data_IF_937551420007
#
_entry.id   IF_937551420007
#
_cell.length_a   1.000
_cell.length_b   1.000
_cell.length_c   1.000
_cell.angle_alpha   90.00
_cell.angle_beta   90.00
_cell.angle_gamma   90.00
#
_symmetry.space_group_name_H-M   'P 1'
#
loop_
_entity.id
_entity.type
_entity.pdbx_description
1 polymer ?
#
# COMPACT_ATOMS: atom_id res chain seq x y z
N UNK A 1 12.28 -13.62 -10.38
CA UNK A 1 12.76 -12.36 -10.08
C UNK A 1 12.08 -11.13 -10.24
N UNK A 2 11.87 -10.70 -9.44
CA UNK A 2 11.41 -9.16 -9.41
C UNK A 2 12.15 -8.06 -10.24
N UNK A 3 11.34 -7.34 -11.11
CA UNK A 3 12.47 -6.60 -12.00
C UNK A 3 12.40 -5.20 -11.20
N UNK A 4 13.77 -4.48 -11.53
CA UNK A 4 14.01 -3.72 -10.67
C UNK A 4 13.75 -1.93 -11.40
N UNK A 5 12.99 -1.43 -11.07
CA UNK A 5 12.73 -0.26 -11.97
C UNK A 5 13.34 1.16 -11.25
N UNK A 6 13.99 1.75 -12.29
CA UNK A 6 14.11 3.04 -11.93
C UNK A 6 13.43 4.24 -12.60
N UNK A 7 12.50 5.41 -11.90
CA UNK A 7 11.30 6.08 -12.11
C UNK A 7 12.74 7.83 -12.28
N UNK A 8 12.29 7.70 -13.46
CA UNK A 8 13.04 9.21 -13.78
C UNK A 8 11.54 10.62 -14.07
N UNK A 9 11.52 11.41 -12.93
CA UNK A 9 10.75 12.48 -12.89
C UNK A 9 11.07 13.83 -12.99
N UNK A 10 10.42 14.50 -12.81
CA UNK A 10 10.48 16.18 -12.07
C UNK A 10 9.95 16.04 -10.76
N UNK A 11 10.52 16.80 -10.10
CA UNK A 11 10.55 17.34 -8.82
C UNK A 11 8.79 17.51 -8.65
N UNK A 12 8.35 18.54 -9.37
CA UNK A 12 6.68 18.89 -9.40
C UNK A 12 6.11 17.88 -9.92
N UNK A 13 6.05 16.65 -10.31
CA UNK A 13 5.07 15.30 -10.55
C UNK A 13 5.17 14.56 -9.11
N UNK A 14 6.47 14.93 -8.02
CA UNK A 14 6.46 14.15 -7.18
C UNK A 14 5.35 13.32 -6.40
N UNK A 15 4.49 14.15 -6.36
CA UNK A 15 3.45 13.72 -5.55
C UNK A 15 2.49 12.74 -6.43
N UNK A 16 2.32 12.69 -7.28
CA UNK A 16 1.72 11.80 -8.06
C UNK A 16 2.51 10.67 -8.38
N UNK A 17 3.96 10.19 -8.62
CA UNK A 17 4.90 9.84 -8.86
C UNK A 17 4.98 8.57 -7.68
N UNK A 18 4.69 9.55 -6.52
CA UNK A 18 4.85 8.64 -5.33
C UNK A 18 3.82 7.56 -4.92
N UNK A 19 2.56 8.86 -5.23
CA UNK A 19 1.51 8.38 -4.31
C UNK A 19 0.33 7.64 -5.26
N UNK A 20 1.04 7.26 -6.70
CA UNK A 20 -0.02 7.02 -8.05
C UNK A 20 0.96 5.29 -8.60
N UNK A 21 1.79 6.22 -9.46
CA UNK A 21 2.86 5.30 -10.15
C UNK A 21 3.65 4.02 -9.12
N UNK A 22 4.52 4.35 -8.60
CA UNK A 22 5.48 4.25 -7.61
C UNK A 22 4.55 3.25 -6.39
N UNK A 23 3.33 3.40 -6.24
CA UNK A 23 2.32 2.32 -5.28
C UNK A 23 1.91 1.38 -6.41
N UNK A 24 1.44 1.65 -7.10
CA UNK A 24 0.76 0.41 -8.25
C UNK A 24 2.42 -0.60 -8.36
N UNK A 25 3.63 0.01 -9.25
CA UNK A 25 4.88 -0.78 -9.15
C UNK A 25 4.80 -1.72 -8.35
N UNK A 26 5.22 -0.90 -7.07
CA UNK A 26 5.64 -1.56 -5.69
C UNK A 26 4.32 -2.54 -5.83
N UNK A 27 2.77 -2.16 -5.44
CA UNK A 27 2.09 -2.93 -5.27
C UNK A 27 1.98 -4.46 -5.74
N UNK A 28 2.29 -4.24 -7.28
CA UNK A 28 2.12 -5.29 -8.28
C UNK A 28 3.19 -5.91 -7.82
N UNK A 29 4.30 -5.91 -7.16
CA UNK A 29 5.77 -6.89 -6.77
C UNK A 29 6.97 -6.12 -7.52
N UNK A 30 6.99 -4.99 -8.29
CA UNK A 30 7.83 -4.58 -8.80
C UNK A 30 9.09 -3.86 -7.85
N UNK A 31 10.28 -3.66 -7.59
CA UNK A 31 11.21 -3.38 -6.85
C UNK A 31 11.24 -2.16 -7.93
N UNK A 32 11.00 -0.56 -7.20
CA UNK A 32 11.36 0.72 -7.72
C UNK A 32 12.55 1.31 -6.85
N UNK A 33 13.49 2.25 -7.57
CA UNK A 33 14.44 2.81 -7.54
C UNK A 33 14.00 4.41 -7.74
N UNK A 34 13.99 5.25 -6.66
CA UNK A 34 13.57 6.83 -7.17
C UNK A 34 14.69 7.89 -6.13
N UNK A 35 14.55 8.84 -7.07
CA UNK A 35 15.14 9.69 -6.54
C UNK A 35 15.43 10.68 -4.90
N UNK A 36 13.59 10.56 -4.73
CA UNK A 36 13.46 11.45 -3.36
C UNK A 36 14.20 10.76 -2.15
N UNK A 37 14.92 9.76 -2.39
CA UNK A 37 15.17 8.82 -1.09
C UNK A 37 16.86 9.41 -0.72
N UNK A 38 17.58 10.07 -1.78
CA UNK A 38 18.65 10.36 -1.88
C UNK A 38 18.96 11.52 -1.84
N UNK A 39 18.02 12.63 -2.22
CA UNK A 39 18.52 13.86 -2.42
C UNK A 39 18.25 14.71 -0.97
N UNK A 40 17.54 14.26 0.26
CA UNK A 40 17.80 14.79 1.37
C UNK A 40 19.08 14.41 2.27
N UNK A 41 19.55 13.57 2.34
CA UNK A 41 21.14 12.83 2.55
C UNK A 41 22.39 13.55 1.66
N UNK A 42 22.72 13.68 0.36
CA UNK A 42 23.79 13.50 0.20
C UNK A 42 24.05 14.60 -1.59
N UNK A 43 24.00 15.61 -1.25
CA UNK A 43 24.75 16.95 -2.71
C UNK A 43 26.14 15.83 -3.00
N UNK A 44 26.38 15.05 -2.74
CA UNK A 44 27.83 13.49 -3.40
C UNK A 44 27.37 12.74 -3.94
N UNK A 45 25.99 12.67 -4.59
CA UNK A 45 25.64 10.87 -5.14
C UNK A 45 25.36 10.94 -6.13
N UNK A 46 26.29 11.87 -7.19
CA UNK A 46 25.89 11.83 -8.95
C UNK A 46 26.19 10.08 -9.54
N UNK A 47 26.99 9.90 -9.01
CA UNK A 47 28.07 8.76 -9.64
C UNK A 47 26.78 7.37 -9.39
N UNK A 48 26.43 7.69 -7.73
CA UNK A 48 25.74 6.20 -7.33
C UNK A 48 24.46 6.69 -8.05
N UNK A 49 23.46 7.51 -8.33
CA UNK A 49 22.31 7.20 -9.25
C UNK A 49 22.71 6.68 -10.19
N UNK A 50 23.73 7.41 -11.38
CA UNK A 50 23.82 7.05 -12.54
C UNK A 50 24.23 5.07 -12.31
N UNK A 51 24.88 4.58 -11.89
CA UNK A 51 24.81 3.65 -11.31
C UNK A 51 24.16 2.44 -11.36
N UNK A 52 22.91 3.25 -10.21
CA UNK A 52 21.53 2.55 -9.89
C UNK A 52 20.92 2.78 -11.37
N UNK A 53 20.73 4.03 -11.66
CA UNK A 53 20.03 3.85 -13.42
C UNK A 53 20.56 2.57 -14.12
N UNK A 54 22.05 2.48 -14.16
CA UNK A 54 22.83 1.43 -15.28
C UNK A 54 22.35 -0.29 -14.60
N UNK A 55 21.63 -0.19 -13.65
CA UNK A 55 21.57 -1.77 -12.96
C UNK A 55 20.25 -1.50 -13.30
N UNK A 56 19.11 -1.06 -13.00
CA UNK A 56 18.02 -1.13 -13.53
C UNK A 56 17.44 -1.97 -14.83
N UNK A 57 16.57 -2.96 -14.69
CA UNK A 57 16.26 -3.32 -15.87
C UNK A 57 15.57 -2.68 -17.03
N UNK A 58 14.68 -1.27 -16.29
CA UNK A 58 13.82 -0.76 -16.85
C UNK A 58 13.73 0.80 -16.51
N UNK A 59 13.60 1.71 -17.18
CA UNK A 59 13.67 2.96 -16.89
C UNK A 59 12.14 3.63 -17.37
N UNK A 60 11.61 4.29 -16.24
CA UNK A 60 10.21 5.06 -16.29
C UNK A 60 10.60 6.76 -16.57
N UNK A 61 10.51 7.06 -17.63
CA UNK A 61 10.71 8.29 -17.93
C UNK A 61 9.25 8.98 -17.48
N UNK A 62 8.73 9.98 -16.96
CA UNK A 62 7.87 10.55 -16.39
C UNK A 62 7.98 11.94 -17.03
N UNK A 63 7.23 12.29 -18.28
CA UNK A 63 7.10 13.43 -18.82
C UNK A 63 6.35 14.48 -18.41
N UNK A 64 6.85 15.86 -18.79
CA UNK A 64 6.27 17.09 -18.08
C UNK A 64 6.92 17.93 -18.77
N UNK A 65 6.04 19.33 -19.31
CA UNK A 65 7.37 20.43 -19.22
C UNK A 65 8.99 20.63 -18.57
N UNK A 66 8.34 20.47 -17.04
CA UNK A 66 9.30 20.67 -15.70
C UNK A 66 10.45 19.05 -16.43
N UNK A 67 10.47 18.36 -16.69
CA UNK A 67 10.92 17.69 -16.60
C UNK A 67 11.93 17.81 -18.14
N UNK A 68 11.46 17.94 -19.13
CA UNK A 68 12.18 18.46 -20.33
C UNK A 68 12.44 19.23 -20.04
N UNK A 69 12.48 20.72 -18.96
CA UNK A 69 13.55 21.59 -18.79
C UNK A 69 14.72 21.13 -17.56
N UNK A 70 14.34 19.91 -16.72
CA UNK A 70 15.38 19.97 -16.05
C UNK A 70 16.93 19.21 -16.50
N UNK A 71 17.99 19.84 -16.66
CA UNK A 71 19.13 19.25 -17.27
C UNK A 71 19.51 18.11 -16.47
N UNK A 72 18.85 18.13 -15.44
CA UNK A 72 19.38 16.69 -14.39
C UNK A 72 18.38 14.89 -15.17
N UNK A 73 17.32 15.44 -15.57
CA UNK A 73 15.95 14.67 -15.97
C UNK A 73 16.04 14.32 -17.51
N UNK A 74 16.83 15.25 -18.01
CA UNK A 74 17.55 15.11 -19.74
C UNK A 74 18.64 14.46 -19.54
N UNK A 75 19.28 14.45 -18.65
CA UNK A 75 20.81 13.52 -18.31
C UNK A 75 20.25 12.28 -18.48
N UNK A 76 19.28 11.69 -17.16
CA UNK A 76 18.82 10.23 -17.32
C UNK A 76 18.07 10.28 -18.56
N UNK A 77 17.21 11.11 -18.54
CA UNK A 77 16.60 10.34 -20.59
C UNK A 77 17.28 9.90 -21.21
N UNK A 78 18.63 10.61 -21.64
CA UNK A 78 19.48 10.88 -22.74
C UNK A 78 20.03 8.99 -22.32
N UNK A 79 20.73 8.46 -21.06
CA UNK A 79 21.77 7.28 -20.58
C UNK A 79 20.37 6.13 -20.88
N UNK A 80 19.27 5.83 -20.46
CA UNK A 80 17.67 4.97 -21.00
C UNK A 80 17.56 5.30 -22.25
N UNK A 81 17.71 6.56 -23.28
CA UNK A 81 17.72 6.08 -24.55
C UNK A 81 18.85 5.57 -25.38
N UNK A 82 20.19 5.59 -24.99
CA UNK A 82 21.04 5.21 -25.72
C UNK A 82 21.19 3.89 -25.26
N UNK A 83 20.45 3.39 -24.35
CA UNK A 83 20.31 1.84 -23.72
C UNK A 83 19.34 0.95 -24.96
N UNK A 84 18.18 2.57 -25.23
CA UNK A 84 16.99 2.09 -25.81
C UNK A 84 16.67 2.84 -27.17
N UNK A 85 17.39 2.68 -28.60
CA UNK A 85 17.48 4.10 -29.36
C UNK A 85 16.16 3.84 -30.34
N UNK A 86 15.51 2.70 -30.29
CA UNK A 86 14.56 2.01 -31.10
C UNK A 86 13.28 1.65 -29.87
N UNK A 87 13.55 1.64 -29.22
CA UNK A 87 12.31 0.50 -28.45
C UNK A 87 12.63 -0.35 -28.70
N UNK A 88 12.93 -1.33 -28.77
CA UNK A 88 13.04 -2.67 -29.51
C UNK A 88 12.47 -3.54 -27.94
N UNK A 89 14.00 -3.22 -27.63
CA UNK A 89 13.95 -4.13 -25.87
C UNK A 89 12.77 -3.70 -24.93
N UNK A 90 12.29 -2.30 -25.20
CA UNK A 90 11.25 -1.51 -24.51
C UNK A 90 12.18 -1.39 -23.20
N UNK A 91 13.93 -0.90 -22.55
CA UNK A 91 14.11 -0.44 -21.57
C UNK A 91 13.67 0.79 -21.50
N UNK A 92 13.47 1.47 -22.33
CA UNK A 92 12.63 3.07 -21.62
C UNK A 92 10.96 2.92 -22.33
N UNK A 93 10.69 3.39 -20.81
CA UNK A 93 9.27 3.61 -21.08
C UNK A 93 8.99 4.85 -20.94
N UNK A 94 8.39 5.88 -21.97
CA UNK A 94 7.62 7.12 -21.81
C UNK A 94 6.28 6.74 -21.47
N UNK A 95 6.41 7.64 -20.41
CA UNK A 95 4.75 7.91 -19.35
C UNK A 95 4.58 9.22 -19.69
N UNK A 96 3.55 9.40 -20.68
CA UNK A 96 2.41 10.97 -20.14
C UNK A 96 1.81 11.32 -18.99
N UNK A 97 2.17 12.14 -18.13
CA UNK A 97 1.52 12.43 -17.13
C UNK A 97 0.86 13.76 -17.50
N UNK A 98 0.77 14.46 -18.63
CA UNK A 98 0.61 16.23 -18.37
C UNK A 98 0.94 16.31 -19.88
N UNK A 99 0.11 16.88 -20.34
CA UNK A 99 0.61 17.74 -21.93
C UNK A 99 2.01 17.88 -22.02
N UNK A 100 2.35 17.91 -23.18
CA UNK A 100 3.85 17.75 -23.57
C UNK A 100 4.03 17.64 -25.03
N UNK A 101 4.91 18.57 -25.53
CA UNK A 101 5.83 18.37 -26.72
C UNK A 101 6.83 16.97 -26.62
N UNK A 102 6.51 15.80 -26.75
CA UNK A 102 7.75 14.99 -26.68
C UNK A 102 8.91 15.27 -27.78
N UNK A 103 10.11 14.86 -26.64
CA UNK A 103 11.16 14.95 -27.96
C UNK A 103 11.18 13.80 -29.30
N UNK A 104 11.78 14.75 -30.43
CA UNK A 104 11.53 13.56 -31.83
C UNK A 104 12.24 12.14 -31.42
N UNK A 105 12.92 11.87 -30.28
CA UNK A 105 13.92 10.35 -30.21
C UNK A 105 12.82 9.70 -29.74
N UNK A 106 11.15 10.20 -28.62
CA UNK A 106 10.41 9.22 -28.45
C UNK A 106 9.07 9.61 -29.40
N UNK A 107 8.97 10.52 -29.91
CA UNK A 107 7.77 10.21 -31.04
C UNK A 107 7.72 9.38 -32.17
N UNK A 108 9.19 9.23 -32.28
CA UNK A 108 8.61 8.22 -33.66
C UNK A 108 8.31 6.81 -32.92
N UNK A 109 7.54 6.22 -33.81
CA UNK A 109 6.47 5.25 -34.04
C UNK A 109 7.16 4.04 -32.41
N UNK A 110 6.76 4.37 -31.06
CA UNK A 110 7.07 3.72 -30.15
C UNK A 110 5.65 2.67 -29.47
N UNK A 111 5.68 1.57 -29.85
CA UNK A 111 4.41 0.94 -29.39
C UNK A 111 4.58 0.83 -27.96
N UNK A 112 5.57 1.76 -27.07
CA UNK A 112 5.32 1.63 -25.30
C UNK A 112 4.81 2.83 -25.01
N UNK A 113 4.15 4.01 -25.42
CA UNK A 113 4.66 5.11 -24.95
C UNK A 113 2.88 5.06 -24.28
N UNK A 114 2.89 5.39 -22.75
CA UNK A 114 1.87 4.92 -21.83
C UNK A 114 1.44 6.54 -21.54
N UNK A 115 -0.19 6.92 -22.01
CA UNK A 115 -0.52 8.07 -21.40
C UNK A 115 -1.16 7.87 -19.85
N UNK A 116 -0.72 8.26 -19.22
CA UNK A 116 -1.32 8.42 -17.60
C UNK A 116 -1.67 9.98 -17.62
N UNK A 117 -2.42 10.77 -17.99
CA UNK A 117 -2.97 11.92 -17.99
C UNK A 117 -4.24 11.40 -17.18
N UNK A 118 -5.33 10.81 -17.70
CA UNK A 118 -6.21 10.11 -16.86
C UNK A 118 -5.83 9.11 -16.06
N UNK A 119 -6.28 8.81 -14.65
CA UNK A 119 -5.44 7.99 -13.92
C UNK A 119 -7.07 6.82 -13.54
N UNK A 120 -7.72 7.52 -14.94
CA UNK A 120 -8.81 5.75 -14.29
C UNK A 120 -8.59 4.94 -15.83
N UNK A 121 -7.77 5.40 -16.52
CA UNK A 121 -7.40 4.36 -17.88
C UNK A 121 -7.33 2.83 -17.32
N UNK A 122 -7.77 2.14 -17.52
CA UNK A 122 -6.91 1.09 -16.67
C UNK A 122 -6.26 0.16 -17.98
N UNK A 123 -6.35 0.54 -19.28
CA UNK A 123 -5.72 -0.19 -20.43
C UNK A 123 -4.66 0.33 -20.22
N UNK A 124 -4.46 1.72 -20.35
CA UNK A 124 -2.68 2.24 -19.90
C UNK A 124 -1.63 2.15 -18.79
N UNK A 125 -2.60 2.14 -17.67
CA UNK A 125 -2.35 1.38 -16.22
C UNK A 125 -1.55 -0.12 -16.49
N UNK A 126 -2.59 -0.95 -17.37
CA UNK A 126 -1.81 -2.49 -17.88
C UNK A 126 -1.34 -2.71 -19.00
N UNK A 127 -0.71 -2.07 -19.59
CA UNK A 127 0.19 -2.03 -20.66
C UNK A 127 1.57 -1.85 -19.83
N UNK A 128 1.59 -0.33 -19.16
CA UNK A 128 2.65 -0.54 -18.11
C UNK A 128 2.97 -1.41 -17.08
N UNK A 129 1.87 -1.77 -16.58
CA UNK A 129 2.57 -2.96 -15.78
C UNK A 129 2.76 -3.83 -16.20
N UNK A 130 1.94 -4.71 -17.03
CA UNK A 130 2.81 -5.89 -17.98
C UNK A 130 4.40 -5.29 -18.24
N UNK A 131 4.23 -4.02 -18.72
CA UNK A 131 5.67 -4.36 -19.26
C UNK A 131 7.02 -4.57 -17.77
N UNK A 132 6.20 -3.93 -16.64
CA UNK A 132 6.76 -3.79 -15.69
C UNK A 132 7.08 -5.20 -14.70
N UNK A 133 6.33 -6.48 -15.22
CA UNK A 133 6.46 -7.73 -14.76
C UNK A 133 6.05 -7.61 -13.52
N UNK A 134 4.79 -6.31 -13.40
CA UNK A 134 3.92 -6.06 -12.48
C UNK A 134 2.59 -6.57 -12.27
N UNK A 135 1.76 -7.12 -11.12
CA UNK A 135 0.49 -7.40 -11.15
C UNK A 135 -0.45 -7.14 -9.76
N UNK A 136 -1.38 -6.49 -9.68
CA UNK A 136 -2.28 -6.10 -9.18
C UNK A 136 -2.95 -6.91 -8.80
N UNK A 137 -3.46 -7.74 -9.41
CA UNK A 137 -4.43 -8.67 -9.45
C UNK A 137 -6.06 -7.88 -9.47
N UNK A 138 -5.85 -6.88 -10.12
CA UNK A 138 -6.89 -6.03 -10.12
C UNK A 138 -6.68 -5.24 -11.25
N UNK A 139 -7.41 -3.99 -11.64
CA UNK A 139 -7.59 -3.03 -12.34
C UNK A 139 -6.51 -1.82 -11.30
N UNK A 140 -5.26 -1.07 -11.48
CA UNK A 140 -4.78 0.25 -11.16
C UNK A 140 -6.00 1.14 -10.74
N UNK A 141 -7.05 1.67 -11.37
CA UNK A 141 -7.77 2.56 -10.50
C UNK A 141 -8.80 1.85 -9.70
N UNK A 142 -8.95 0.36 -9.90
CA UNK A 142 -9.54 0.62 -8.33
C UNK A 142 -8.44 0.32 -7.42
N UNK A 143 -7.45 -0.57 -7.73
CA UNK A 143 -6.46 -0.41 -6.45
C UNK A 143 -6.57 1.03 -5.69
N UNK A 144 -5.93 1.83 -6.49
CA UNK A 144 -5.99 3.60 -6.01
C UNK A 144 -7.16 3.52 -5.42
N UNK A 145 -8.25 3.77 -5.62
CA UNK A 145 -9.86 3.92 -4.92
C UNK A 145 -9.78 3.59 -4.04
N UNK A 146 -9.70 1.97 -3.97
CA UNK A 146 -9.78 1.76 -2.28
C UNK A 146 -8.45 2.16 -1.68
N UNK A 147 -7.58 2.02 -1.92
CA UNK A 147 -5.89 2.45 -0.75
C UNK A 147 -6.64 4.02 -0.68
N UNK A 148 -6.83 5.04 -1.82
CA UNK A 148 -7.59 6.16 -0.97
C UNK A 148 -8.60 6.22 -0.57
N UNK A 149 -9.63 5.27 -0.07
CA UNK A 149 -10.65 5.11 0.67
C UNK A 149 -10.23 4.88 2.09
N UNK A 150 -9.25 3.40 2.12
CA UNK A 150 -8.52 3.32 3.10
C UNK A 150 -7.86 4.30 4.25
N UNK A 151 -7.23 5.05 3.41
CA UNK A 151 -6.52 6.14 3.80
C UNK A 151 -7.16 7.18 4.41
N UNK A 152 -8.40 7.68 3.91
CA UNK A 152 -8.93 8.55 4.51
C UNK A 152 -10.26 8.42 5.38
N UNK A 153 -10.54 6.82 5.75
CA UNK A 153 -10.93 6.38 6.91
C UNK A 153 -10.31 6.35 8.23
N UNK A 154 -9.54 5.21 7.70
CA UNK A 154 -8.50 5.32 9.09
C UNK A 154 -7.51 6.42 9.65
N UNK A 155 -7.59 7.68 8.40
CA UNK A 155 -7.11 8.51 8.54
C UNK A 155 -8.04 9.23 9.89
N UNK A 156 -9.31 9.65 9.29
CA UNK A 156 -10.45 10.24 9.98
C UNK A 156 -10.59 9.45 11.40
N UNK A 157 -10.05 8.35 11.48
CA UNK A 157 -10.27 7.20 12.64
C UNK A 157 -11.06 6.46 13.31
N UNK A 158 -12.00 6.52 11.23
CA UNK A 158 -12.71 5.51 11.35
C UNK A 158 -12.62 4.12 10.91
N UNK A 159 -12.69 3.24 11.51
CA UNK A 159 -12.71 2.13 11.29
C UNK A 159 -13.20 0.85 9.87
N UNK A 160 -12.25 0.23 9.52
CA UNK A 160 -12.64 -0.30 8.07
C UNK A 160 -13.19 -1.86 8.72
N UNK A 161 -13.99 -2.28 7.76
CA UNK A 161 -13.96 -3.84 6.89
C UNK A 161 -13.17 -3.68 5.79
N UNK A 162 -11.68 -3.98 5.10
CA UNK A 162 -11.70 -4.09 4.00
C UNK A 162 -11.52 -5.74 3.16
N UNK A 163 -13.10 -6.13 2.41
CA UNK A 163 -13.33 -7.52 1.38
C UNK A 163 -12.26 -7.70 0.23
N UNK A 164 -11.51 -8.66 0.15
CA UNK A 164 -10.83 -9.08 -0.79
C UNK A 164 -11.25 -10.25 -1.60
N UNK A 165 -11.30 -10.16 -2.79
CA UNK A 165 -11.63 -10.72 -3.83
C UNK A 165 -10.36 -11.46 -4.38
N UNK A 166 -10.50 -13.00 -4.97
CA UNK A 166 -9.62 -13.75 -5.56
C UNK A 166 -8.70 -12.99 -6.42
N UNK A 167 -7.48 -13.71 -6.11
CA UNK A 167 -6.55 -13.13 -6.81
C UNK A 167 -5.71 -11.89 -6.94
N UNK A 168 -6.15 -11.03 -5.83
CA UNK A 168 -5.98 -9.88 -5.71
C UNK A 168 -4.48 -9.62 -4.26
N UNK A 169 -3.79 -9.20 -4.92
CA UNK A 169 -2.75 -8.59 -3.83
C UNK A 169 -2.82 -7.91 -2.94
N UNK A 170 -3.81 -7.69 -2.08
CA UNK A 170 -3.99 -6.95 -0.99
C UNK A 170 -2.96 -6.50 0.08
N UNK A 171 -2.01 -7.28 0.49
CA UNK A 171 -1.17 -7.63 1.74
C UNK A 171 -0.52 -6.27 0.74
N UNK A 172 0.44 -6.19 -0.25
CA UNK A 172 1.15 -4.66 -0.45
C UNK A 172 0.36 -3.62 -0.36
N UNK A 173 -1.13 -3.48 -0.39
CA UNK A 173 -1.88 -2.54 -0.32
C UNK A 173 -1.87 -1.88 1.20
N UNK A 174 -2.42 -2.74 2.35
CA UNK A 174 -2.15 -2.50 3.61
C UNK A 174 -0.75 -1.81 3.80
N UNK A 175 0.30 -2.62 3.42
CA UNK A 175 2.00 -2.15 3.69
C UNK A 175 2.12 -0.67 2.75
N UNK A 176 1.13 -0.48 1.69
CA UNK A 176 1.70 0.82 1.06
C UNK A 176 0.76 2.21 2.19
N UNK A 177 -0.76 1.45 2.91
CA UNK A 177 -1.25 2.41 3.66
C UNK A 177 0.37 3.15 5.02
N UNK A 178 0.89 2.74 5.18
CA UNK A 178 2.14 3.23 6.20
C UNK A 178 2.94 3.91 5.59
N UNK A 179 3.64 4.33 4.66
CA UNK A 179 4.01 5.10 3.33
C UNK A 179 3.67 6.57 4.03
N UNK A 180 1.66 7.05 4.01
CA UNK A 180 1.21 7.92 4.61
C UNK A 180 1.82 8.45 5.75
N UNK A 181 2.19 9.36 6.19
CA UNK A 181 2.64 9.97 7.17
C UNK A 181 1.86 9.70 8.74
N UNK A 182 0.39 10.09 8.04
CA UNK A 182 -1.08 9.74 8.98
C UNK A 182 -1.06 7.83 9.19
N UNK A 183 -0.39 7.59 8.42
CA UNK A 183 -0.74 5.85 9.29
C UNK A 183 0.41 4.71 9.08
N UNK A 184 1.84 5.82 9.29
CA UNK A 184 3.29 4.82 9.42
C UNK A 184 3.09 4.57 10.90
N UNK A 185 2.22 4.52 11.50
CA UNK A 185 1.94 3.59 13.51
C UNK A 185 0.93 2.69 13.05
N UNK A 186 0.44 2.36 11.91
CA UNK A 186 -0.74 1.26 11.45
C UNK A 186 0.17 -0.34 11.65
N UNK A 187 -0.01 -0.74 13.20
CA UNK A 187 0.64 -2.06 13.78
C UNK A 187 -0.54 -3.16 12.46
N UNK A 188 0.62 -4.15 12.17
CA UNK A 188 -0.33 -5.14 11.41
C UNK A 188 0.13 -6.53 12.06
N UNK A 189 -1.29 -7.33 12.40
CA UNK A 189 -1.59 -8.54 12.79
C UNK A 189 -2.10 -9.44 11.99
N UNK A 190 -1.22 -10.67 11.92
CA UNK A 190 -1.63 -11.88 11.16
C UNK A 190 -2.26 -12.99 11.56
N UNK A 191 -3.42 -13.11 11.36
CA UNK A 191 -4.33 -14.52 12.18
C UNK A 191 -3.87 -15.50 11.72
N UNK A 192 -3.07 -15.83 10.81
CA UNK A 192 -2.56 -16.97 10.36
C UNK A 192 -1.12 -17.30 10.87
N UNK A 193 -0.74 -16.01 11.90
CA UNK A 193 0.60 -16.32 13.18
C UNK A 193 -0.07 -17.36 14.35
N UNK A 194 0.80 -18.64 14.45
CA UNK A 194 0.43 -19.42 15.56
C UNK A 194 0.17 -18.61 16.57
N UNK A 195 1.41 -17.52 16.96
CA UNK A 195 1.10 -16.58 18.51
C UNK A 195 -0.18 -16.08 18.59
N UNK A 196 -1.34 -15.80 17.18
CA UNK A 196 -2.53 -15.33 17.34
C UNK A 196 -3.46 -16.35 18.14
N UNK A 197 -3.30 -17.58 17.68
CA UNK A 197 -4.17 -18.79 17.91
C UNK A 197 -4.84 -19.06 19.04
N UNK A 198 -4.76 -18.26 20.20
CA UNK A 198 -5.09 -18.27 21.81
C UNK A 198 -5.34 -16.73 22.30
N UNK A 199 -6.53 -16.24 22.42
CA UNK A 199 -6.91 -15.07 23.03
C UNK A 199 -6.17 -14.00 23.71
N UNK A 200 -4.89 -14.69 24.77
CA UNK A 200 -3.72 -13.85 24.76
C UNK A 200 -2.81 -13.59 24.16
N UNK A 201 -2.58 -14.36 23.43
CA UNK A 201 -1.78 -14.63 22.31
C UNK A 201 -2.11 -13.53 20.99
N UNK A 202 -3.53 -13.19 20.75
CA UNK A 202 -3.66 -12.20 19.79
C UNK A 202 -3.65 -10.62 20.39
N UNK A 203 -3.40 -10.26 22.27
CA UNK A 203 -3.81 -9.47 22.83
C UNK A 203 -2.22 -9.31 22.59
N UNK A 204 -1.49 -9.75 22.95
CA UNK A 204 0.17 -9.74 23.27
C UNK A 204 0.67 -9.29 21.54
N UNK A 205 -0.11 -9.47 20.43
CA UNK A 205 0.21 -9.24 19.13
C UNK A 205 -0.02 -8.00 18.85
N UNK A 206 -1.47 -7.45 18.85
CA UNK A 206 -2.26 -6.50 19.10
C UNK A 206 -1.38 -5.27 19.96
N UNK A 207 -0.99 -5.32 21.57
CA UNK A 207 -0.07 -4.48 21.97
C UNK A 207 1.18 -4.51 21.39
N UNK A 208 2.29 -5.69 20.68
CA UNK A 208 3.26 -5.47 20.17
C UNK A 208 2.82 -4.74 18.51
N UNK A 209 2.10 -4.31 17.98
CA UNK A 209 1.83 -3.94 16.88
C UNK A 209 1.18 -2.47 17.32
N UNK A 210 1.23 -1.94 18.36
CA UNK A 210 1.02 -0.86 18.60
C UNK A 210 1.91 0.28 19.42
N UNK A 211 3.37 -0.47 19.30
CA UNK A 211 4.48 -0.45 19.64
C UNK A 211 5.02 -0.79 21.49
N UNK A 212 3.48 -1.79 21.68
CA UNK A 212 4.26 -1.74 23.15
C UNK A 212 4.65 -3.47 23.15
N UNK A 213 6.15 -2.91 23.98
CA UNK A 213 6.86 -3.92 24.11
C UNK A 213 7.56 -4.66 25.37
N UNK A 214 7.68 -5.90 25.69
CA UNK A 214 7.65 -6.24 27.26
C UNK A 214 6.75 -6.72 27.89
N UNK A 215 5.74 -6.05 27.80
CA UNK A 215 4.43 -6.69 28.59
C UNK A 215 3.73 -7.95 28.50
N UNK A 216 3.85 -8.70 29.49
CA UNK A 216 3.36 -10.26 29.62
C UNK A 216 1.87 -9.60 29.83
N UNK A 217 1.06 -10.62 28.81
CA UNK A 217 -0.32 -10.66 28.48
C UNK A 217 -0.46 -11.65 29.59
N UNK A 218 -1.42 -11.30 30.51
CA UNK A 218 -2.07 -12.13 31.73
C UNK A 218 -3.19 -13.16 31.17
N UNK A 219 -3.24 -14.25 31.87
CA UNK A 219 -4.07 -15.05 31.40
C UNK A 219 -5.35 -14.70 31.77
N UNK A 220 -6.18 -15.26 30.88
CA UNK A 220 -8.02 -15.06 31.27
C UNK A 220 -8.48 -15.18 32.29
N UNK A 221 -9.54 -13.92 33.24
CA UNK A 221 -10.30 -12.97 32.11
C UNK A 221 -9.22 -11.46 31.85
N UNK A 222 -8.25 -11.42 32.71
CA UNK A 222 -7.46 -10.49 32.73
C UNK A 222 -6.23 -9.55 31.96
N UNK A 223 -6.61 -10.39 30.49
CA UNK A 223 -5.58 -10.38 29.13
C UNK A 223 -6.32 -9.04 28.87
N UNK A 224 -7.98 -9.01 29.02
CA UNK A 224 -8.27 -8.08 28.38
C UNK A 224 -8.83 -6.15 29.18
N UNK A 225 -8.34 -7.18 30.19
CA UNK A 225 -8.29 -5.46 31.15
C UNK A 225 -7.21 -4.63 30.97
N UNK A 226 -5.67 -5.72 30.53
CA UNK A 226 -4.19 -5.07 30.11
C UNK A 226 -4.96 -4.42 28.55
N UNK A 227 -5.40 -5.36 27.88
CA UNK A 227 -5.28 -4.95 26.59
C UNK A 227 -6.36 -3.53 26.87
N UNK A 228 -7.18 -3.43 27.23
CA UNK A 228 -7.72 -2.08 27.59
C UNK A 228 -7.01 -0.71 28.58
N UNK A 229 -6.31 -1.31 29.73
CA UNK A 229 -5.50 -0.39 30.11
C UNK A 229 -4.56 0.22 29.29
N UNK A 230 -4.04 -0.36 28.65
CA UNK A 230 -2.46 -0.33 27.64
C UNK A 230 -3.08 0.76 26.82
N UNK A 231 -4.35 0.64 26.03
CA UNK A 231 -4.69 1.25 24.90
C UNK A 231 -5.41 2.69 24.96
N UNK A 232 -5.65 2.85 26.58
CA UNK A 232 -6.62 3.51 26.89
C UNK A 232 -5.79 5.02 27.49
N UNK A 233 -4.31 4.59 27.56
CA UNK A 233 -2.75 5.39 27.84
C UNK A 233 -2.21 5.34 26.69
N UNK A 234 -2.89 5.11 25.53
CA UNK A 234 -2.64 5.94 24.05
C UNK A 234 -3.24 6.99 23.13
N UNK A 235 -2.65 7.74 22.70
CA UNK A 235 -3.48 8.67 22.27
C UNK A 235 -4.62 7.78 20.76
N UNK A 236 -4.30 6.98 20.19
CA UNK A 236 -5.34 6.40 19.37
C UNK A 236 -4.71 5.74 18.94
N UNK A 237 -4.65 4.10 18.86
CA UNK A 237 -4.04 3.02 18.09
C UNK A 237 -4.77 2.57 16.83
N UNK A 238 -3.92 2.36 16.00
CA UNK A 238 -4.21 2.05 14.45
C UNK A 238 -4.01 0.60 14.54
N UNK A 239 -4.29 -1.07 14.10
CA UNK A 239 -4.20 -2.13 13.92
C UNK A 239 -4.83 -2.48 12.55
N UNK A 240 -3.95 -3.40 11.67
CA UNK A 240 -4.58 -3.82 10.85
C UNK A 240 -4.31 -5.58 11.55
N UNK A 241 -6.42 -6.32 11.25
CA UNK A 241 -5.78 -7.19 11.41
C UNK A 241 -6.50 -8.22 10.32
N UNK A 242 -5.36 -8.83 9.67
CA UNK A 242 -5.57 -9.76 8.48
C UNK A 242 -5.50 -10.88 8.51
N UNK A 243 -6.56 -11.72 7.71
CA UNK A 243 -7.10 -12.74 7.55
C UNK A 243 -7.99 -13.21 8.41
N UNK A 244 -8.92 -11.71 8.88
CA UNK A 244 -9.76 -12.34 9.72
C UNK A 244 -10.83 -13.07 9.91
N UNK A 245 -11.01 -13.78 8.46
CA UNK A 245 -12.20 -15.20 7.99
C UNK A 245 -12.02 -16.09 9.33
N UNK A 246 -10.28 -16.27 9.67
CA UNK A 246 -10.13 -17.01 10.58
C UNK A 246 -10.92 -17.21 12.37
N UNK A 247 -10.97 -15.91 12.60
CA UNK A 247 -11.36 -15.69 13.61
C UNK A 247 -13.36 -16.30 13.93
N UNK A 248 -13.67 -16.25 12.87
CA UNK A 248 -14.78 -17.01 13.16
C UNK A 248 -15.06 -18.64 13.53
N UNK A 249 -13.62 -19.10 13.01
CA UNK A 249 -13.14 -20.28 13.72
C UNK A 249 -12.04 -20.79 15.00
N UNK A 250 -11.97 -19.60 15.35
CA UNK A 250 -11.37 -19.84 16.92
C UNK A 250 -12.56 -19.28 17.89
N UNK A 251 -12.67 -20.70 18.88
CA UNK A 251 -13.73 -20.72 19.78
C UNK A 251 -12.96 -20.43 21.32
N UNK A 252 -11.80 -19.68 20.81
CA UNK A 252 -10.60 -19.11 22.37
C UNK A 252 -10.98 -17.87 22.10
N UNK A 253 -11.24 -17.28 21.27
CA UNK A 253 -11.33 -15.76 21.30
C UNK A 253 -12.65 -15.26 22.03
N UNK A 254 -13.77 -16.32 22.42
CA UNK A 254 -14.80 -15.84 23.01
C UNK A 254 -15.56 -14.74 22.70
N UNK A 255 -16.93 -14.09 23.51
CA UNK A 255 -17.40 -13.14 23.69
C UNK A 255 -17.06 -11.78 23.85
N UNK A 256 -15.97 -12.44 24.70
CA UNK A 256 -15.45 -11.00 25.63
C UNK A 256 -14.41 -10.32 24.87
N UNK A 257 -13.39 -11.02 24.51
CA UNK A 257 -12.70 -10.19 22.90
C UNK A 257 -13.16 -8.70 22.31
N UNK A 258 -14.28 -9.58 21.91
CA UNK A 258 -14.81 -9.16 20.85
C UNK A 258 -15.83 -7.70 21.47
N UNK A 259 -16.59 -7.81 22.02
CA UNK A 259 -17.05 -6.77 23.54
C UNK A 259 -16.37 -6.21 23.62
N UNK A 260 -14.49 -6.36 23.98
CA UNK A 260 -13.67 -5.07 24.48
C UNK A 260 -13.43 -4.17 22.99
N UNK A 261 -12.86 -4.85 22.07
CA UNK A 261 -12.84 -4.92 20.44
C UNK A 261 -13.83 -3.67 20.23
N UNK A 262 -14.88 -4.01 20.56
CA UNK A 262 -16.09 -2.71 20.33
C UNK A 262 -16.38 -1.73 21.21
N UNK A 263 -15.70 -1.73 22.33
CA UNK A 263 -15.39 -0.72 23.65
C UNK A 263 -14.40 0.23 23.00
N UNK A 264 -13.23 -0.44 22.79
CA UNK A 264 -11.97 0.34 22.38
C UNK A 264 -12.57 0.93 20.93
N UNK A 265 -13.28 0.74 19.79
CA UNK A 265 -13.42 1.45 18.50
C UNK A 265 -14.19 2.64 18.48
N UNK A 266 -15.50 2.16 19.35
CA UNK A 266 -17.03 2.32 19.17
C UNK A 266 -17.03 3.90 20.46
N UNK A 267 -17.26 3.17 22.01
CA UNK A 267 -17.23 3.99 23.12
C UNK A 267 -16.00 4.90 23.48
N UNK A 268 -14.78 4.14 23.85
CA UNK A 268 -13.73 5.25 24.16
C UNK A 268 -13.09 5.49 23.23
N UNK A 269 -13.55 5.31 21.89
CA UNK A 269 -12.30 5.77 20.64
C UNK A 269 -10.60 5.77 20.35
N UNK A 270 -10.72 4.46 21.39
CA UNK A 270 -8.75 4.34 21.62
C UNK A 270 -8.52 3.61 20.58
N UNK A 271 -9.21 2.66 19.78
CA UNK A 271 -8.53 1.94 18.73
C UNK A 271 -9.48 1.87 17.62
N UNK A 272 -8.63 2.31 16.17
CA UNK A 272 -9.38 2.22 14.62
C UNK A 272 -8.51 0.61 14.08
N UNK A 273 -9.60 0.17 13.96
CA UNK A 273 -9.21 -0.86 13.06
C UNK A 273 -9.49 -0.93 11.64
N UNK A 274 -8.68 -1.78 11.07
CA UNK A 274 -8.36 -2.09 9.99
C UNK A 274 -8.99 -3.92 9.41
N UNK A 275 -9.73 -4.23 8.93
CA UNK A 275 -10.33 -5.71 9.37
C UNK A 275 -9.91 -6.32 8.26
N UNK A 276 -9.54 -7.05 7.80
CA UNK A 276 -9.09 -7.36 6.10
C UNK A 276 -9.66 -9.22 6.20
N UNK A 277 -11.09 -9.16 5.30
CA UNK A 277 -11.69 -10.51 5.45
C UNK A 277 -12.13 -10.72 3.99
N UNK A 278 -12.50 -11.75 3.66
CA UNK A 278 -12.98 -12.30 2.40
C UNK A 278 -14.66 -12.05 2.14
N UNK A 279 -15.05 -11.66 3.41
CA UNK A 279 -17.17 -11.78 3.49
C UNK A 279 -16.97 -10.15 4.69
N UNK A 280 -17.98 -9.92 4.55
CA UNK A 280 -18.37 -8.57 5.42
C UNK A 280 -18.11 -9.35 6.60
N UNK A 281 -17.87 -7.95 7.73
CA UNK A 281 -17.73 -8.18 9.07
C UNK A 281 -18.61 -8.91 9.75
N UNK A 282 -19.82 -8.37 9.81
CA UNK A 282 -21.40 -8.94 10.41
C UNK A 282 -21.27 -10.55 10.02
N UNK A 283 -20.60 -11.01 8.95
CA UNK A 283 -21.28 -12.38 8.83
C UNK A 283 -20.06 -13.36 9.69
N UNK A 284 -18.89 -12.49 9.84
CA UNK A 284 -17.66 -13.49 10.55
C UNK A 284 -18.42 -13.28 12.08
N UNK A 285 -19.60 -12.40 12.06
CA UNK A 285 -19.40 -12.86 14.18
C UNK A 285 -20.37 -14.22 14.39
N UNK A 286 -20.69 -14.27 15.33
CA UNK A 286 -22.08 -15.22 16.14
C UNK A 286 -23.46 -14.55 15.83
N UNK A 287 -24.24 -15.37 15.48
CA UNK A 287 -25.39 -14.69 15.17
C UNK A 287 -26.24 -14.12 16.68
N UNK A 288 -26.83 -12.97 16.75
CA UNK A 288 -27.35 -12.44 17.94
C UNK A 288 -26.10 -11.52 18.76
N UNK A 289 -24.84 -12.07 18.08
CA UNK A 289 -23.82 -11.49 19.10
C UNK A 289 -23.82 -9.65 19.18
N UNK A 290 -23.94 -8.98 19.97
CA UNK A 290 -23.84 -7.96 20.62
C UNK A 290 -22.58 -6.91 19.94
N UNK A 291 -22.28 -7.53 18.79
CA UNK A 291 -20.74 -7.01 17.90
C UNK A 291 -21.55 -7.02 16.44
N UNK A 292 -22.52 -7.55 16.41
CA UNK A 292 -23.08 -6.98 14.71
C UNK A 292 -23.54 -5.50 14.42
N UNK A 293 -23.56 -5.06 16.27
CA UNK A 293 -23.68 -3.36 15.67
C UNK A 293 -21.84 -2.78 15.66
N UNK A 294 -21.22 -3.55 15.62
CA UNK A 294 -19.27 -2.92 15.49
C UNK A 294 -19.47 -1.84 13.91
N UNK A 295 -20.01 -1.01 13.82
CA UNK A 295 -19.86 -0.14 12.74
C UNK A 295 -19.05 0.08 11.50
N UNK A 296 -17.68 -1.17 11.02
CA UNK A 296 -17.07 -0.67 10.16
C UNK A 296 -17.65 -0.31 8.92
N UNK A 297 -17.03 0.65 8.32
CA UNK A 297 -17.43 0.87 6.73
C UNK A 297 -16.77 -0.22 6.21
N UNK A 298 -17.11 -0.84 5.13
CA UNK A 298 -17.14 -1.73 4.07
C UNK A 298 -16.47 -1.07 3.29
N UNK A 299 -15.18 -1.43 3.08
CA UNK A 299 -14.32 -0.91 1.45
C UNK A 299 -14.00 -2.58 0.70
N UNK A 300 -14.40 -2.52 -0.18
CA UNK A 300 -14.32 -3.97 -1.30
C UNK A 300 -12.85 -3.76 -2.26
N UNK A 301 -11.76 -4.54 -2.17
CA UNK A 301 -10.83 -4.59 -3.56
C UNK A 301 -11.38 -6.06 -4.01
N UNK A 302 -12.15 -5.87 -5.04
CA UNK A 302 -12.71 -6.69 -6.59
C UNK A 302 -11.25 -7.31 -7.19
N UNK A 303 -10.95 -8.55 -7.43
CA UNK A 303 -10.05 -9.48 -8.75
C UNK A 303 -10.79 -8.69 -9.99
N UNK A 304 -9.71 -8.85 -10.61
CA UNK A 304 -10.02 -8.82 -12.69
C UNK A 304 -11.42 -9.90 -12.75
N UNK A 305 -12.48 -9.27 -13.46
CA UNK A 305 -13.41 -10.29 -14.00
C UNK A 305 -13.07 -11.24 -14.33
#
# INVERSE_FOLDING_TARGET
MSRTIFVSYSHEQGDWVWNRLVSCLKGGGAEVLIDREQVEAARRLYKQLDDVQDRAALNILVFSPDYLDSRFCQHEMRRALRRDPKFDPGIAIPVKRVECELPPAIKRSNPLCVDLRDDQDANQWDLLLKKCDADLGTTAPEWLRVRDELRRHLGRGESVNLIVGAGVRWRPLIEDLRRDSSLAELGIVDLEDPVTASRPGLVGAILQACGVTGVSVPAKPNDLVELGRVLTSHRTARVALIKFDLAAHRPEYELDLFAALRYLTMESRKLVLLVQSRIPFAALLPHDHPLSSINLTTVELRGRP
#
